data_IF_664657364311
#
_entry.id   IF_664657364311
#
_cell.length_a   1.000
_cell.length_b   1.000
_cell.length_c   1.000
_cell.angle_alpha   90.00
_cell.angle_beta   90.00
_cell.angle_gamma   90.00
#
_symmetry.space_group_name_H-M   'P 1'
#
loop_
_entity.id
_entity.type
_entity.pdbx_description
1 polymer ?
#
# COMPACT_ATOMS: atom_id res chain seq x y z
N UNK A 1 -55.18 27.98 -3.47
CA UNK A 1 -54.09 28.47 -3.54
C UNK A 1 -52.99 27.76 -3.20
N UNK A 2 -52.46 27.07 -4.27
CA UNK A 2 -51.43 25.87 -3.93
C UNK A 2 -50.09 26.28 -3.28
N UNK A 3 -49.59 25.41 -2.50
CA UNK A 3 -48.17 26.06 -1.83
C UNK A 3 -47.78 25.26 -3.37
N UNK A 4 -46.01 26.53 -3.60
CA UNK A 4 -44.83 25.93 -4.39
C UNK A 4 -43.90 24.87 -3.07
N UNK A 5 -43.87 23.47 -3.72
CA UNK A 5 -42.77 23.10 -3.63
C UNK A 5 -41.65 23.54 -4.01
N UNK A 6 -40.78 23.64 -3.24
CA UNK A 6 -39.32 23.60 -4.42
C UNK A 6 -38.85 22.05 -4.35
N UNK A 7 -38.06 22.02 -5.66
CA UNK A 7 -37.79 21.03 -6.12
C UNK A 7 -36.10 21.23 -5.69
N UNK A 8 -35.64 20.71 -5.07
CA UNK A 8 -33.82 20.87 -4.76
C UNK A 8 -33.42 20.24 -5.65
N UNK A 9 -33.26 20.77 -6.92
CA UNK A 9 -32.30 19.26 -7.94
C UNK A 9 -30.84 19.42 -7.68
N UNK A 10 -30.36 18.71 -7.67
CA UNK A 10 -29.13 18.06 -7.32
C UNK A 10 -28.27 18.44 -7.66
N UNK A 11 -27.19 18.91 -7.93
CA UNK A 11 -25.82 19.17 -8.46
C UNK A 11 -24.86 17.85 -8.51
N UNK A 12 -25.28 16.64 -8.52
CA UNK A 12 -24.17 15.81 -8.77
C UNK A 12 -23.27 15.91 -10.51
N UNK A 13 -23.14 16.77 -10.92
CA UNK A 13 -23.22 16.33 -12.45
C UNK A 13 -21.81 17.40 -13.19
N UNK A 14 -20.50 17.57 -12.11
CA UNK A 14 -19.23 17.95 -12.41
C UNK A 14 -18.17 17.33 -12.55
N UNK A 15 -18.01 16.76 -12.47
CA UNK A 15 -16.41 15.72 -12.34
C UNK A 15 -16.46 14.36 -13.47
N UNK A 16 -17.45 14.23 -14.29
CA UNK A 16 -17.30 13.25 -15.11
C UNK A 16 -17.32 13.66 -17.09
N UNK A 17 -16.81 15.06 -17.00
CA UNK A 17 -16.65 15.36 -18.46
C UNK A 17 -15.12 16.19 -18.78
N UNK A 18 -14.07 14.97 -18.70
CA UNK A 18 -12.95 14.72 -20.12
C UNK A 18 -13.47 14.09 -20.95
N UNK A 19 -12.99 15.03 -22.14
CA UNK A 19 -12.82 13.87 -23.47
C UNK A 19 -11.89 13.24 -23.28
N UNK A 20 -12.47 12.03 -23.63
CA UNK A 20 -11.05 10.51 -24.23
C UNK A 20 -11.30 10.57 -25.48
N UNK A 21 -10.09 11.70 -26.17
CA UNK A 21 -9.84 11.45 -27.66
C UNK A 21 -8.88 10.26 -27.32
N UNK A 22 -9.26 9.04 -27.39
CA UNK A 22 -8.25 7.55 -28.08
C UNK A 22 -8.00 7.72 -29.38
N UNK A 23 -6.45 8.10 -29.66
CA UNK A 23 -6.01 7.86 -30.23
C UNK A 23 -5.29 6.81 -30.41
N UNK A 24 -5.85 5.67 -30.95
CA UNK A 24 -5.07 4.19 -30.82
C UNK A 24 -3.95 4.31 -31.52
N UNK A 25 -2.54 4.25 -30.88
CA UNK A 25 -1.49 3.60 -31.78
C UNK A 25 -1.26 1.93 -30.70
N UNK A 26 -0.73 1.00 -30.98
CA UNK A 26 -0.79 -0.24 -29.93
C UNK A 26 0.80 0.07 -29.69
N UNK A 27 0.35 1.19 -28.47
CA UNK A 27 1.55 1.00 -27.62
C UNK A 27 1.54 -0.23 -26.59
N UNK A 28 2.41 -0.99 -26.79
CA UNK A 28 2.94 -1.84 -25.81
C UNK A 28 2.89 -1.74 -24.57
N UNK A 29 1.29 -1.38 -23.74
CA UNK A 29 1.40 -0.72 -22.65
C UNK A 29 2.71 -1.57 -21.33
N UNK A 30 3.58 -0.74 -21.25
CA UNK A 30 4.67 -1.41 -20.13
C UNK A 30 3.91 -1.15 -19.13
N UNK A 31 4.06 -2.40 -17.93
CA UNK A 31 2.97 -2.00 -16.63
C UNK A 31 4.26 -1.31 -15.81
N UNK A 32 3.74 -0.86 -14.99
CA UNK A 32 4.66 -0.04 -13.68
C UNK A 32 5.78 -1.02 -13.01
N UNK A 33 4.66 -2.51 -12.55
CA UNK A 33 5.99 -3.66 -12.87
C UNK A 33 7.10 -3.33 -12.98
N UNK A 34 7.02 -3.48 -14.48
CA UNK A 34 8.44 -4.09 -15.65
C UNK A 34 9.67 -2.87 -15.23
N UNK A 35 8.39 -1.76 -15.04
CA UNK A 35 9.73 -0.33 -15.02
C UNK A 35 10.63 -0.29 -13.90
N UNK A 36 10.23 -1.03 -12.66
CA UNK A 36 11.13 -1.63 -12.02
C UNK A 36 12.12 -2.43 -12.13
N UNK A 37 11.91 -3.35 -13.06
CA UNK A 37 12.93 -4.51 -13.65
C UNK A 37 13.96 -3.38 -14.06
N UNK A 38 13.73 -2.21 -15.58
CA UNK A 38 14.40 -1.60 -16.14
C UNK A 38 15.36 -1.16 -14.95
N UNK A 39 15.39 -0.77 -13.89
CA UNK A 39 15.94 -0.14 -13.11
C UNK A 39 17.50 -1.21 -12.96
N UNK A 40 17.66 -2.48 -13.57
CA UNK A 40 18.61 -3.45 -13.23
C UNK A 40 18.44 -3.91 -14.74
N UNK A 41 19.02 -3.43 -15.21
CA UNK A 41 18.80 -3.19 -16.67
C UNK A 41 19.84 -1.91 -17.18
N UNK A 42 21.11 -2.45 -17.33
CA UNK A 42 22.35 -1.84 -17.28
C UNK A 42 23.17 -1.71 -18.83
N UNK A 43 21.85 -0.84 -20.07
CA UNK A 43 22.34 -1.27 -21.41
C UNK A 43 21.23 -2.58 -22.00
N UNK A 44 21.73 -2.18 -23.83
CA UNK A 44 21.07 -3.51 -24.39
C UNK A 44 21.28 -4.71 -23.58
N UNK A 45 20.38 -5.47 -23.65
CA UNK A 45 20.11 -7.00 -23.93
C UNK A 45 21.29 -7.38 -24.74
N UNK A 46 22.92 -7.86 -24.50
CA UNK A 46 23.42 -8.21 -25.21
C UNK A 46 25.12 -7.16 -25.01
N UNK A 47 25.05 -6.49 -24.21
CA UNK A 47 26.21 -5.88 -23.20
C UNK A 47 26.41 -6.58 -22.05
N UNK A 48 27.86 -6.54 -21.09
CA UNK A 48 28.04 -7.35 -20.02
C UNK A 48 27.34 -6.94 -18.75
N UNK A 49 26.21 -7.47 -18.06
CA UNK A 49 25.16 -7.40 -17.31
C UNK A 49 23.50 -7.02 -17.70
N UNK A 50 23.72 -7.66 -18.48
CA UNK A 50 22.03 -7.67 -18.28
C UNK A 50 21.53 -8.47 -17.23
N UNK A 51 21.06 -7.94 -16.37
CA UNK A 51 20.46 -8.42 -15.05
C UNK A 51 18.80 -8.98 -15.51
N UNK A 52 18.23 -9.09 -16.40
CA UNK A 52 17.36 -10.03 -17.27
C UNK A 52 17.34 -11.08 -16.79
N UNK A 53 16.96 -12.05 -16.12
CA UNK A 53 17.23 -13.51 -16.39
C UNK A 53 16.18 -13.93 -17.65
N UNK A 54 15.86 -13.26 -18.26
CA UNK A 54 14.73 -13.85 -19.58
C UNK A 54 15.87 -13.85 -20.64
N UNK A 55 17.07 -13.08 -20.33
CA UNK A 55 17.95 -12.54 -22.07
C UNK A 55 19.63 -13.65 -21.72
N UNK A 56 19.76 -14.56 -22.35
CA UNK A 56 21.10 -15.08 -22.33
C UNK A 56 22.10 -13.76 -23.21
N UNK A 57 22.67 -13.05 -22.05
CA UNK A 57 23.79 -12.51 -22.74
C UNK A 57 24.28 -13.15 -24.05
N UNK A 58 24.50 -12.68 -24.88
CA UNK A 58 25.44 -13.24 -25.99
C UNK A 58 27.14 -13.62 -25.53
N UNK A 59 27.76 -13.24 -24.30
CA UNK A 59 28.60 -13.15 -23.68
C UNK A 59 28.79 -14.13 -22.49
N UNK A 60 27.51 -14.48 -21.97
CA UNK A 60 27.38 -15.30 -20.88
C UNK A 60 27.51 -14.20 -19.31
N UNK A 61 27.66 -12.57 -19.84
CA UNK A 61 27.69 -12.24 -18.27
C UNK A 61 26.72 -11.99 -17.59
N UNK A 62 25.65 -11.99 -18.01
CA UNK A 62 24.13 -12.13 -17.42
C UNK A 62 23.67 -13.11 -16.24
N UNK A 63 24.36 -14.18 -16.76
CA UNK A 63 24.25 -15.26 -16.26
C UNK A 63 25.43 -15.63 -14.69
N UNK A 64 26.30 -14.43 -15.09
CA UNK A 64 27.44 -15.21 -14.11
C UNK A 64 27.18 -14.09 -12.50
N UNK A 65 26.04 -13.15 -12.65
CA UNK A 65 25.69 -12.77 -10.99
C UNK A 65 24.19 -13.30 -10.88
N UNK A 66 24.38 -14.82 -10.46
CA UNK A 66 23.79 -15.79 -10.03
C UNK A 66 22.04 -15.67 -9.90
N UNK A 67 21.91 -16.96 -10.71
CA UNK A 67 20.42 -17.39 -11.02
C UNK A 67 19.56 -17.14 -9.49
N UNK A 68 20.62 -17.72 -8.05
CA UNK A 68 19.62 -17.63 -7.03
C UNK A 68 19.62 -16.55 -6.06
N UNK A 69 20.70 -15.88 -6.34
CA UNK A 69 21.09 -14.31 -5.57
C UNK A 69 20.07 -13.37 -6.61
N UNK A 70 19.93 -13.80 -7.69
CA UNK A 70 19.44 -12.60 -8.49
C UNK A 70 17.68 -13.48 -8.20
N UNK A 71 17.17 -14.56 -7.84
CA UNK A 71 15.97 -14.97 -7.74
C UNK A 71 15.68 -14.58 -6.34
N UNK A 72 16.61 -14.51 -5.08
CA UNK A 72 15.88 -13.85 -4.15
C UNK A 72 16.21 -12.42 -4.42
N UNK A 73 17.22 -11.64 -4.78
CA UNK A 73 16.94 -10.23 -5.07
C UNK A 73 15.59 -9.64 -5.80
N UNK A 74 15.34 -10.85 -6.99
CA UNK A 74 13.83 -10.04 -7.47
C UNK A 74 13.02 -10.37 -6.12
N UNK A 75 13.02 -11.31 -5.23
CA UNK A 75 12.10 -11.75 -4.57
C UNK A 75 12.03 -10.42 -3.63
N UNK A 76 13.12 -9.76 -3.54
CA UNK A 76 12.76 -8.13 -2.97
C UNK A 76 12.90 -7.46 -3.60
N UNK A 77 12.53 -7.50 -4.86
CA UNK A 77 11.86 -6.63 -5.89
C UNK A 77 10.32 -6.82 -6.29
N UNK A 78 9.82 -8.57 -6.31
CA UNK A 78 8.88 -8.74 -6.16
C UNK A 78 8.25 -8.47 -4.27
N UNK A 79 8.53 -8.52 -3.53
CA UNK A 79 7.78 -8.21 -2.55
C UNK A 79 7.68 -6.42 -2.37
N UNK A 80 8.62 -5.56 -2.56
CA UNK A 80 8.68 -3.77 -2.81
C UNK A 80 7.27 -3.90 -3.56
N UNK A 81 7.00 -4.42 -5.02
CA UNK A 81 6.15 -4.38 -6.40
C UNK A 81 4.55 -4.75 -5.63
N UNK A 82 4.59 -5.53 -4.88
CA UNK A 82 3.29 -6.42 -3.91
C UNK A 82 2.79 -5.79 -2.81
N UNK A 83 3.82 -5.57 -2.23
CA UNK A 83 3.66 -4.09 -1.31
C UNK A 83 2.93 -2.96 -1.38
N UNK A 84 3.58 -2.13 -2.38
CA UNK A 84 2.71 -1.20 -3.21
C UNK A 84 1.23 -1.45 -3.38
N UNK A 85 1.22 -2.57 -4.15
CA UNK A 85 -0.40 -2.60 -4.84
C UNK A 85 -1.11 -3.54 -3.37
N UNK A 86 -0.82 -3.67 -2.16
CA UNK A 86 -1.22 -4.05 -1.30
C UNK A 86 -1.55 -2.64 0.06
N UNK A 87 -0.49 -1.90 -0.17
CA UNK A 87 -1.42 -0.57 0.76
C UNK A 87 -1.85 0.11 -0.22
N UNK A 88 -2.11 0.33 -1.58
CA UNK A 88 -2.99 0.86 -2.49
C UNK A 88 -4.50 -0.02 -1.95
N UNK A 89 -4.57 -0.99 -2.09
CA UNK A 89 -5.73 -1.65 -1.53
C UNK A 89 -6.16 -1.85 -0.14
N UNK A 90 -4.95 -1.33 0.85
CA UNK A 90 -5.72 -1.82 2.26
C UNK A 90 -5.37 -0.13 2.86
N UNK A 91 -5.02 1.16 2.04
CA UNK A 91 -5.92 1.96 2.63
C UNK A 91 -7.13 1.98 3.76
N UNK A 92 -6.84 2.87 4.66
CA UNK A 92 -8.27 3.01 5.58
C UNK A 92 -8.93 3.73 5.28
N UNK A 93 -10.17 3.02 4.66
CA UNK A 93 -11.54 3.70 4.30
C UNK A 93 -12.63 4.63 5.22
N UNK A 94 -13.10 5.45 4.96
CA UNK A 94 -13.57 6.35 6.08
C UNK A 94 -14.58 5.48 6.46
N UNK A 95 -14.64 5.68 8.13
CA UNK A 95 -15.98 4.63 8.78
C UNK A 95 -17.51 4.58 7.96
N UNK A 96 -17.66 3.39 7.82
CA UNK A 96 -19.16 3.29 7.22
C UNK A 96 -20.67 3.61 7.42
N UNK A 97 -20.30 3.95 8.79
CA UNK A 97 -21.41 5.17 9.71
C UNK A 97 -20.83 6.45 9.66
N UNK A 98 -21.51 7.74 8.64
CA UNK A 98 -20.70 8.98 9.17
C UNK A 98 -21.81 9.50 10.65
N UNK A 99 -21.06 9.52 11.55
CA UNK A 99 -21.57 9.76 12.81
C UNK A 99 -22.77 10.65 13.60
N UNK A 100 -23.94 11.12 12.21
CA UNK A 100 -24.98 11.09 12.76
C UNK A 100 -26.05 9.91 13.49
N UNK A 101 -25.74 9.36 14.64
CA UNK A 101 -26.97 8.23 14.95
C UNK A 101 -28.10 8.59 15.18
N UNK A 102 -29.27 8.13 15.21
CA UNK A 102 -30.55 8.56 16.03
C UNK A 102 -31.45 7.24 16.25
N UNK A 103 -31.89 7.67 17.20
CA UNK A 103 -32.97 6.94 18.13
C UNK A 103 -34.10 7.29 17.68
N UNK A 104 -34.98 6.24 17.01
CA UNK A 104 -36.52 6.77 17.01
C UNK A 104 -36.97 6.47 18.46
N UNK A 105 -37.73 7.44 18.95
CA UNK A 105 -38.80 8.08 20.08
C UNK A 105 -40.10 8.33 20.08
N UNK A 106 -40.85 6.94 19.89
CA UNK A 106 -42.50 7.43 19.13
C UNK A 106 -42.25 8.09 17.98
N UNK A 107 -41.69 7.02 16.76
CA UNK A 107 -41.46 7.09 15.71
C UNK A 107 -40.76 8.88 15.09
N UNK A 108 -40.14 9.09 15.79
CA UNK A 108 -39.12 10.49 15.77
C UNK A 108 -37.55 10.45 16.00
N UNK A 109 -37.42 10.59 14.77
CA UNK A 109 -35.48 10.32 14.86
C UNK A 109 -34.79 11.59 15.62
N UNK A 110 -34.76 10.86 16.87
CA UNK A 110 -33.83 11.81 17.76
C UNK A 110 -32.37 11.25 17.59
N UNK A 111 -31.72 12.29 17.86
CA UNK A 111 -30.01 12.76 17.44
C UNK A 111 -29.72 11.68 18.81
N UNK A 112 -28.65 10.52 18.71
CA UNK A 112 -27.97 10.39 20.15
C UNK A 112 -26.66 10.80 20.38
N UNK A 113 -26.04 11.42 19.86
CA UNK A 113 -24.58 11.99 19.47
C UNK A 113 -24.27 13.09 18.89
N UNK A 114 -24.08 14.18 19.52
CA UNK A 114 -23.26 15.38 19.10
C UNK A 114 -22.50 15.40 18.03
N UNK A 115 -21.17 14.12 18.29
CA UNK A 115 -20.03 13.79 17.63
C UNK A 115 -20.51 13.32 15.91
N UNK A 116 -19.25 13.94 14.98
CA UNK A 116 -19.58 13.34 13.95
C UNK A 116 -19.07 11.92 13.75
N UNK A 117 -18.74 11.39 14.79
CA UNK A 117 -18.25 9.94 14.78
C UNK A 117 -16.43 9.87 14.05
N UNK A 118 -15.76 8.41 14.09
CA UNK A 118 -14.70 8.47 13.86
C UNK A 118 -14.16 8.72 12.67
N UNK A 119 -12.55 8.79 12.23
CA UNK A 119 -12.38 8.77 10.56
C UNK A 119 -12.23 7.02 9.85
N UNK A 120 -11.69 6.42 10.49
CA UNK A 120 -11.61 4.83 10.41
C UNK A 120 -11.78 3.89 10.96
N UNK A 121 -12.24 4.50 12.36
CA UNK A 121 -12.26 3.08 13.35
C UNK A 121 -13.69 3.24 12.97
N UNK A 122 -14.33 2.20 12.84
CA UNK A 122 -15.58 1.84 13.29
C UNK A 122 -16.74 1.94 14.50
N UNK A 123 -17.99 2.13 14.66
CA UNK A 123 -18.88 2.44 15.86
C UNK A 123 -19.62 1.09 15.46
N UNK A 124 -20.10 0.85 16.92
CA UNK A 124 -21.25 -0.51 16.71
C UNK A 124 -22.47 0.09 15.88
N UNK A 125 -22.58 1.15 16.10
CA UNK A 125 -24.09 1.94 15.68
C UNK A 125 -24.03 1.62 14.20
N UNK A 126 -25.48 1.06 13.73
CA UNK A 126 -26.12 1.17 12.08
C UNK A 126 -26.21 2.77 11.51
N UNK A 127 -26.32 2.85 10.65
CA UNK A 127 -27.31 4.37 9.74
C UNK A 127 -28.82 4.25 9.92
N UNK A 128 -29.38 2.93 9.81
CA UNK A 128 -30.87 2.31 10.40
C UNK A 128 -31.56 2.07 9.01
N UNK A 129 -32.74 1.66 9.64
CA UNK A 129 -33.40 1.35 8.17
C UNK A 129 -33.99 2.21 6.79
N UNK A 130 -33.37 1.82 6.05
CA UNK A 130 -33.38 2.81 4.80
C UNK A 130 -33.37 4.04 4.50
N UNK A 131 -32.04 4.47 5.71
CA UNK A 131 -30.82 5.61 5.61
C UNK A 131 -29.96 4.72 4.28
N UNK A 132 -29.29 6.14 4.04
CA UNK A 132 -28.42 5.79 2.82
C UNK A 132 -27.00 7.04 3.28
N UNK A 133 -25.79 6.89 3.58
CA UNK A 133 -25.16 7.37 4.07
C UNK A 133 -23.85 7.43 2.30
N UNK A 134 -23.61 8.72 1.36
CA UNK A 134 -23.01 8.56 0.53
C UNK A 134 -21.75 9.39 0.95
N UNK A 135 -20.55 8.89 0.16
CA UNK A 135 -19.59 10.01 0.75
C UNK A 135 -18.21 9.74 -0.58
N UNK A 136 -17.27 10.73 -0.49
CA UNK A 136 -16.36 10.64 -1.85
C UNK A 136 -14.63 10.93 -0.48
N UNK A 137 -13.40 10.70 -0.56
CA UNK A 137 -12.55 11.18 -0.53
C UNK A 137 -11.64 11.19 -1.16
N UNK A 138 -10.41 11.88 -1.26
CA UNK A 138 -9.37 11.78 -1.76
C UNK A 138 -7.83 11.36 -0.79
N UNK A 139 -7.20 10.60 -0.99
CA UNK A 139 -5.99 10.25 -0.41
C UNK A 139 -5.22 10.04 -0.71
N UNK A 140 -3.87 10.70 -0.35
CA UNK A 140 -2.28 11.07 -0.95
C UNK A 140 -1.32 10.50 -0.19
N UNK A 141 -0.57 9.53 -0.52
CA UNK A 141 0.17 8.44 -0.04
C UNK A 141 1.58 9.08 -1.06
N UNK A 142 2.99 9.27 -0.07
CA UNK A 142 3.79 9.10 -0.79
C UNK A 142 4.99 8.47 0.20
N UNK A 143 5.12 6.97 -0.59
CA UNK A 143 6.19 6.35 -0.12
C UNK A 143 7.20 6.74 0.49
N UNK A 144 8.14 6.44 1.65
CA UNK A 144 9.57 7.38 1.78
C UNK A 144 10.44 5.94 2.59
N UNK A 145 10.22 4.83 3.45
CA UNK A 145 10.86 3.53 3.54
C UNK A 145 10.14 2.15 3.21
N UNK A 146 11.04 1.38 3.44
CA UNK A 146 10.89 -0.09 3.32
C UNK A 146 12.03 -0.26 4.50
N UNK A 147 11.07 -1.05 5.63
CA UNK A 147 11.32 -1.46 6.82
C UNK A 147 12.54 -0.39 7.62
N UNK A 148 11.94 1.08 7.12
CA UNK A 148 12.73 2.10 8.06
C UNK A 148 14.28 2.45 7.00
N UNK A 149 14.26 1.62 5.90
CA UNK A 149 15.33 2.39 5.11
C UNK A 149 15.06 3.09 3.75
N UNK A 150 15.35 4.27 3.98
CA UNK A 150 14.87 5.19 2.99
C UNK A 150 14.48 4.69 1.17
N UNK A 151 13.66 5.02 0.72
CA UNK A 151 13.65 4.04 -0.65
C UNK A 151 14.72 5.04 -1.72
N UNK A 152 15.31 6.07 -1.11
CA UNK A 152 15.73 6.39 -2.08
C UNK A 152 17.34 6.26 -1.52
N UNK A 153 17.40 5.02 -0.98
CA UNK A 153 18.86 4.35 -0.12
C UNK A 153 19.05 2.57 -0.49
N UNK A 154 18.34 2.58 -0.94
CA UNK A 154 17.87 0.98 -0.99
C UNK A 154 19.14 0.73 -1.48
N UNK A 155 20.04 -0.63 -1.26
CA UNK A 155 21.09 -0.93 -2.44
C UNK A 155 21.06 -2.42 -1.98
N UNK A 156 21.34 -3.47 -3.05
CA UNK A 156 21.45 -4.74 -3.38
C UNK A 156 22.54 -4.99 -3.24
N UNK A 157 23.31 -5.97 -3.00
CA UNK A 157 25.02 -6.56 -3.57
C UNK A 157 24.28 -8.06 -3.87
N UNK A 158 24.65 -8.64 -5.29
CA UNK A 158 24.79 -9.36 -5.91
C UNK A 158 26.51 -10.07 -6.07
N UNK A 159 27.18 -11.01 -5.64
CA UNK A 159 27.66 -11.94 -6.11
C UNK A 159 27.54 -13.01 -7.09
N UNK A 160 29.35 -12.87 -7.66
CA UNK A 160 29.18 -14.23 -8.58
C UNK A 160 28.29 -15.46 -8.03
N UNK A 161 28.43 -16.14 -9.24
CA UNK A 161 28.12 -17.57 -9.53
C UNK A 161 29.40 -18.45 -9.96
N UNK A 162 29.10 -19.55 -9.82
CA UNK A 162 30.37 -20.65 -10.07
C UNK A 162 29.70 -21.05 -11.51
N UNK A 163 30.17 -20.65 -12.23
CA UNK A 163 29.70 -20.77 -14.08
C UNK A 163 30.63 -22.01 -14.32
N UNK A 164 31.59 -22.52 -14.63
CA UNK A 164 32.33 -23.58 -14.90
C UNK A 164 32.72 -25.06 -13.87
N UNK A 165 31.81 -25.04 -12.24
CA UNK A 165 31.80 -25.52 -11.81
C UNK A 165 33.54 -25.88 -10.93
N UNK A 166 34.27 -25.36 -11.48
CA UNK A 166 35.66 -25.18 -10.54
C UNK A 166 35.70 -24.38 -9.17
N UNK A 167 36.04 -24.85 -8.12
CA UNK A 167 36.54 -23.68 -6.56
C UNK A 167 35.40 -24.09 -5.89
N UNK A 168 34.75 -22.80 -5.38
CA UNK A 168 34.03 -23.34 -4.07
C UNK A 168 32.58 -23.63 -4.81
N UNK A 169 31.59 -24.55 -3.94
CA UNK A 169 30.33 -25.20 -4.22
C UNK A 169 29.50 -23.32 -4.23
N UNK A 170 28.98 -22.75 -5.74
CA UNK A 170 28.03 -21.92 -5.79
C UNK A 170 28.81 -20.81 -5.49
N UNK A 171 30.04 -20.79 -5.36
CA UNK A 171 30.72 -19.59 -5.01
C UNK A 171 32.01 -19.29 -6.27
N UNK A 172 32.11 -20.04 -6.84
CA UNK A 172 33.17 -20.28 -7.98
C UNK A 172 34.68 -20.07 -7.12
N UNK A 173 35.47 -19.66 -8.60
CA UNK A 173 37.06 -19.78 -8.45
C UNK A 173 37.30 -17.98 -7.49
N UNK A 174 38.19 -18.26 -6.35
CA UNK A 174 37.90 -16.95 -5.70
C UNK A 174 38.77 -15.97 -6.36
N UNK A 175 39.33 -16.51 -7.30
CA UNK A 175 40.77 -15.75 -8.45
C UNK A 175 40.05 -15.12 -9.33
N UNK A 176 38.49 -15.41 -9.78
CA UNK A 176 38.12 -14.81 -11.51
C UNK A 176 36.64 -14.89 -10.56
N UNK A 177 35.98 -15.68 -9.96
CA UNK A 177 34.32 -15.24 -9.88
C UNK A 177 34.03 -14.73 -8.57
N UNK A 178 34.28 -13.65 -7.93
CA UNK A 178 34.85 -12.75 -6.50
C UNK A 178 34.13 -11.56 -6.85
N UNK A 179 33.37 -10.85 -8.08
CA UNK A 179 33.66 -9.54 -7.97
C UNK A 179 32.02 -9.52 -7.33
N UNK A 180 31.63 -8.22 -6.70
CA UNK A 180 30.47 -7.57 -6.25
C UNK A 180 30.19 -6.75 -7.13
N UNK A 181 28.58 -7.08 -8.02
CA UNK A 181 27.96 -6.39 -8.61
C UNK A 181 26.94 -5.69 -6.99
N UNK A 182 27.02 -4.15 -6.71
CA UNK A 182 26.38 -3.12 -6.08
C UNK A 182 25.31 -2.62 -6.61
N UNK A 183 23.72 -2.41 -6.92
CA UNK A 183 22.84 -1.73 -6.99
C UNK A 183 22.30 -1.03 -5.97
N UNK A 184 22.69 0.67 -6.01
CA UNK A 184 21.70 1.64 -5.51
C UNK A 184 20.70 2.07 -6.18
N UNK A 185 19.52 2.30 -5.34
CA UNK A 185 18.25 2.38 -6.17
C UNK A 185 17.78 3.12 -5.19
N UNK A 186 16.98 4.79 -5.83
CA UNK A 186 16.37 5.93 -5.82
C UNK A 186 14.86 6.07 -6.17
N UNK A 187 14.02 5.49 -5.38
CA UNK A 187 12.46 4.95 -5.53
C UNK A 187 11.66 6.03 -5.28
N UNK A 188 10.63 6.45 -5.91
CA UNK A 188 10.06 7.61 -5.89
C UNK A 188 8.68 6.71 -6.11
N UNK A 189 7.52 6.32 -5.25
CA UNK A 189 6.33 5.89 -5.33
C UNK A 189 5.28 6.51 -4.95
N UNK A 190 4.10 7.21 -5.76
CA UNK A 190 2.92 8.04 -4.87
C UNK A 190 1.40 7.45 -5.05
N UNK A 191 0.88 7.39 -4.45
CA UNK A 191 -0.70 7.27 -4.77
C UNK A 191 -1.64 8.25 -4.35
N UNK A 192 -2.54 8.23 -5.21
CA UNK A 192 -3.73 9.37 -5.17
C UNK A 192 -4.72 8.81 -5.17
N UNK A 193 -5.84 8.50 -4.01
CA UNK A 193 -6.88 7.52 -4.16
C UNK A 193 -7.89 7.94 -4.10
N UNK A 194 -9.10 8.51 -5.47
CA UNK A 194 -10.30 8.92 -4.81
C UNK A 194 -11.55 7.87 -4.86
N UNK A 195 -11.83 7.63 -3.95
CA UNK A 195 -13.28 6.49 -3.10
C UNK A 195 -14.46 7.51 -3.19
N UNK A 196 -15.23 6.64 -3.71
CA UNK A 196 -16.76 6.59 -3.66
C UNK A 196 -17.36 5.83 -2.92
N UNK A 197 -18.04 5.86 -1.77
CA UNK A 197 -18.39 4.87 -0.87
C UNK A 197 -20.27 5.03 -0.35
N UNK A 198 -20.76 3.98 -0.33
CA UNK A 198 -22.33 3.88 -0.18
C UNK A 198 -22.84 2.86 0.81
N UNK A 199 -23.37 3.19 1.88
CA UNK A 199 -23.67 2.40 2.89
C UNK A 199 -25.12 2.62 3.07
N UNK A 200 -25.76 1.76 3.18
CA UNK A 200 -27.40 1.84 3.18
C UNK A 200 -27.77 0.58 4.56
N UNK A 201 -28.97 1.43 5.51
CA UNK A 201 -29.31 0.75 6.33
C UNK A 201 -30.22 -0.36 5.92
N UNK A 202 -30.34 -1.88 5.70
CA UNK A 202 -31.14 -3.08 5.40
C UNK A 202 -32.26 -3.05 6.79
N UNK A 203 -31.93 -2.64 7.61
CA UNK A 203 -33.06 -2.32 8.80
C UNK A 203 -31.90 -1.57 9.69
N UNK A 204 -32.47 -1.77 11.18
CA UNK A 204 -32.13 -1.22 12.42
C UNK A 204 -30.50 -1.63 13.09
N UNK A 205 -30.43 -2.65 12.93
CA UNK A 205 -29.20 -3.49 12.99
C UNK A 205 -28.53 -4.14 11.58
N UNK A 206 -28.13 -3.84 10.84
CA UNK A 206 -27.95 -4.54 9.80
C UNK A 206 -27.28 -3.42 8.74
N UNK A 207 -26.24 -2.89 8.14
CA UNK A 207 -25.68 -2.17 7.58
C UNK A 207 -25.23 -2.76 6.00
N UNK A 208 -25.85 -2.47 4.86
CA UNK A 208 -24.54 -2.87 3.55
C UNK A 208 -23.85 -1.87 2.80
N UNK A 209 -22.24 -1.86 2.79
CA UNK A 209 -21.42 -1.14 2.19
C UNK A 209 -20.81 -1.25 1.18
N UNK A 210 -20.65 -0.29 0.22
CA UNK A 210 -19.95 -0.56 -1.05
C UNK A 210 -18.54 0.94 -1.18
N UNK A 211 -17.48 0.77 -1.56
CA UNK A 211 -16.56 1.89 -1.86
C UNK A 211 -15.69 1.29 -3.14
N UNK A 212 -15.60 2.31 -3.78
CA UNK A 212 -14.93 2.02 -5.27
C UNK A 212 -14.22 3.05 -5.28
N UNK A 213 -12.92 2.79 -4.95
CA UNK A 213 -11.41 3.47 -5.54
C UNK A 213 -11.17 3.39 -6.76
N UNK A 214 -10.77 4.59 -7.12
CA UNK A 214 -10.00 5.02 -8.48
C UNK A 214 -8.39 5.73 -8.12
N UNK A 215 -7.37 4.82 -8.35
CA UNK A 215 -5.75 4.66 -7.73
C UNK A 215 -5.26 5.35 -9.12
N UNK A 216 -4.53 6.21 -8.84
CA UNK A 216 -3.39 6.73 -10.04
C UNK A 216 -1.90 6.95 -9.15
N UNK A 217 -1.66 5.24 -9.84
CA UNK A 217 -0.04 5.45 -9.01
C UNK A 217 0.67 6.05 -10.25
N UNK A 218 1.97 7.14 -9.50
CA UNK A 218 2.92 7.40 -9.88
C UNK A 218 4.39 6.91 -9.23
N UNK A 219 5.14 6.39 -10.47
CA UNK A 219 6.76 5.52 -9.80
C UNK A 219 7.61 6.94 -10.73
N UNK A 220 8.70 6.72 -10.00
CA UNK A 220 10.20 7.47 -10.41
C UNK A 220 11.40 6.45 -9.70
N UNK A 221 12.35 6.05 -10.92
CA UNK A 221 13.25 5.51 -10.33
C UNK A 221 14.60 5.69 -10.67
N UNK A 222 15.34 5.55 -10.27
CA UNK A 222 16.72 5.96 -10.59
C UNK A 222 17.64 4.81 -9.85
N UNK A 223 18.70 3.88 -10.69
CA UNK A 223 19.47 3.22 -9.96
C UNK A 223 21.11 3.40 -10.76
N UNK A 224 22.09 2.73 -9.86
CA UNK A 224 23.59 2.94 -9.66
C UNK A 224 23.84 1.76 -9.18
N UNK A 225 24.65 1.14 -10.50
CA UNK A 225 24.82 -0.05 -10.79
C UNK A 225 26.40 -0.37 -10.24
N UNK A 226 27.47 -0.50 -9.57
CA UNK A 226 28.83 -0.40 -9.40
C UNK A 226 29.59 -2.17 -9.21
N UNK A 227 30.20 -2.28 -10.04
CA UNK A 227 31.10 -3.58 -9.88
C UNK A 227 32.30 -3.34 -9.04
N UNK A 228 32.48 -4.12 -8.38
CA UNK A 228 33.54 -4.37 -7.03
C UNK A 228 34.32 -5.45 -7.48
N UNK A 229 35.90 -5.08 -8.11
CA UNK A 229 36.87 -6.24 -8.88
C UNK A 229 37.60 -6.91 -7.64
N UNK A 230 37.48 -7.55 -7.76
CA UNK A 230 38.04 -8.73 -6.62
C UNK A 230 39.22 -9.72 -6.99
N UNK A 231 38.66 -10.14 -8.64
CA UNK A 231 39.10 -10.97 -9.58
C UNK A 231 40.72 -10.21 -9.62
N UNK A 232 41.24 -11.37 -10.46
CA UNK A 232 43.02 -10.76 -10.87
C UNK A 232 42.49 -10.33 -11.67
N UNK A 233 43.38 -9.11 -12.81
CA UNK A 233 43.17 -8.41 -13.48
C UNK A 233 42.58 -8.64 -15.03
N UNK A 234 42.60 -10.30 -14.96
CA UNK A 234 42.02 -10.39 -16.29
C UNK A 234 40.74 -10.73 -16.50
N UNK A 235 39.91 -11.18 -15.21
CA UNK A 235 38.89 -11.52 -14.93
C UNK A 235 37.92 -10.50 -14.28
N UNK A 236 37.95 -9.54 -14.46
CA UNK A 236 37.11 -8.18 -14.23
C UNK A 236 35.99 -8.11 -15.12
N UNK A 237 34.71 -8.12 -14.77
CA UNK A 237 33.30 -7.83 -15.17
C UNK A 237 33.37 -6.38 -14.90
N UNK A 238 32.73 -5.81 -16.48
CA UNK A 238 32.78 -4.69 -17.01
C UNK A 238 31.40 -3.94 -17.42
N UNK A 239 30.72 -2.91 -17.31
CA UNK A 239 29.79 -2.34 -18.39
C UNK A 239 30.35 -1.76 -20.00
N UNK A 240 31.25 -1.22 -19.96
CA UNK A 240 31.41 -0.49 -20.44
C UNK A 240 33.01 -0.67 -20.76
N UNK A 241 34.03 -0.24 -21.91
CA UNK A 241 35.30 0.33 -22.03
C UNK A 241 35.96 -1.37 -22.66
N UNK A 242 37.39 -1.81 -21.96
CA UNK A 242 38.07 -3.31 -22.16
C UNK A 242 38.41 -3.55 -21.16
N UNK A 243 39.40 -5.06 -21.12
CA UNK A 243 40.10 -5.54 -19.83
C UNK A 243 40.67 -4.71 -18.72
N UNK A 244 41.34 -3.84 -20.02
CA UNK A 244 42.72 -2.85 -19.15
C UNK A 244 42.12 -1.29 -19.01
N UNK A 245 40.99 -1.19 -19.30
CA UNK A 245 40.39 0.28 -18.86
C UNK A 245 38.72 -0.25 -18.79
N UNK A 246 38.34 -0.64 -17.58
CA UNK A 246 37.11 -1.24 -17.89
C UNK A 246 36.15 -0.09 -17.07
N UNK A 247 34.99 0.35 -17.67
CA UNK A 247 33.75 0.51 -17.17
C UNK A 247 32.97 0.18 -16.28
N UNK A 248 33.20 0.64 -14.81
CA UNK A 248 32.62 -0.38 -13.52
C UNK A 248 31.22 0.38 -13.03
N UNK A 249 30.86 1.52 -13.41
CA UNK A 249 29.55 2.32 -13.17
C UNK A 249 28.65 2.29 -14.24
N UNK A 250 27.58 2.08 -13.93
CA UNK A 250 26.09 2.21 -14.99
C UNK A 250 25.10 2.84 -14.38
N UNK A 251 24.39 3.39 -14.81
CA UNK A 251 23.13 3.98 -14.42
C UNK A 251 21.98 3.50 -15.26
N UNK A 252 20.66 3.32 -14.31
CA UNK A 252 19.44 2.99 -15.06
C UNK A 252 18.22 4.34 -14.50
N UNK A 253 17.37 4.82 -15.02
CA UNK A 253 16.08 5.54 -14.60
C UNK A 253 14.74 4.96 -15.38
N UNK A 254 14.27 5.25 -14.93
CA UNK A 254 12.61 4.69 -14.94
C UNK A 254 11.36 6.05 -14.71
N UNK A 255 10.57 6.23 -15.23
CA UNK A 255 9.09 6.74 -14.80
C UNK A 255 7.36 6.20 -15.34
N UNK A 256 6.74 6.71 -14.65
CA UNK A 256 5.76 6.21 -15.07
C UNK A 256 4.94 6.29 -14.11
N UNK A 257 3.38 5.98 -14.82
CA UNK A 257 1.74 6.44 -14.11
C UNK A 257 0.78 5.58 -14.53
N UNK A 258 0.15 5.01 -14.00
CA UNK A 258 -1.06 4.11 -14.22
C UNK A 258 -2.25 4.61 -13.49
N UNK A 259 -3.66 4.97 -13.92
CA UNK A 259 -4.56 4.98 -13.55
C UNK A 259 -5.81 4.23 -13.75
N UNK A 260 -6.28 3.37 -13.19
CA UNK A 260 -7.09 2.57 -12.79
C UNK A 260 -8.16 2.32 -11.37
N UNK A 261 -9.49 1.97 -12.04
CA UNK A 261 -10.25 1.37 -10.36
C UNK A 261 -9.49 0.51 -9.84
N UNK A 262 -9.32 0.33 -8.39
CA UNK A 262 -8.73 -0.30 -7.62
C UNK A 262 -9.30 -0.83 -6.75
N UNK A 263 -9.20 -2.02 -6.27
CA UNK A 263 -9.64 -3.22 -5.20
C UNK A 263 -11.21 -2.31 -4.07
N UNK A 264 -11.92 -2.81 -5.15
CA UNK A 264 -13.66 -2.87 -4.27
C UNK A 264 -13.57 -3.14 -3.48
N UNK A 265 -14.35 -2.25 -2.12
CA UNK A 265 -15.00 -3.15 -0.99
C UNK A 265 -15.66 -3.31 -0.60
N UNK A 266 -16.56 -4.62 -0.67
CA UNK A 266 -17.85 -4.66 0.51
C UNK A 266 -17.93 -4.97 1.52
N UNK A 267 -18.50 -4.28 2.23
CA UNK A 267 -18.74 -4.67 4.17
C UNK A 267 -20.12 -4.75 4.40
N UNK A 268 -20.20 -5.52 5.26
CA UNK A 268 -22.04 -5.85 5.85
C UNK A 268 -20.98 -5.81 7.32
N UNK A 269 -22.35 -4.95 7.99
CA UNK A 269 -22.08 -4.76 9.54
C UNK A 269 -23.48 -4.67 10.20
N UNK A 270 -23.47 -5.60 11.37
CA UNK A 270 -23.86 -6.08 12.32
C UNK A 270 -23.80 -5.26 12.99
N UNK A 271 -25.01 -4.99 13.99
CA UNK A 271 -25.02 -4.40 15.41
C UNK A 271 -25.56 -5.61 16.20
N UNK A 272 -24.83 -6.28 17.48
CA UNK A 272 -25.50 -7.10 17.89
C UNK A 272 -25.70 -6.82 19.23
N UNK A 273 -25.62 -5.69 20.04
CA UNK A 273 -26.18 -5.27 21.21
C UNK A 273 -25.36 -3.34 21.27
N UNK A 274 -26.50 -2.46 21.67
CA UNK A 274 -26.26 -1.37 21.56
C UNK A 274 -27.11 -0.85 22.83
N UNK A 275 -27.05 -0.78 24.16
CA UNK A 275 -27.25 -0.11 25.32
C UNK A 275 -27.13 1.25 25.24
N UNK A 276 -27.69 2.23 25.98
CA UNK A 276 -27.47 3.83 26.10
C UNK A 276 -25.70 4.29 26.08
N UNK A 277 -25.24 3.25 26.73
CA UNK A 277 -23.88 4.05 26.56
C UNK A 277 -22.91 3.22 25.93
N UNK A 278 -22.94 1.69 25.72
CA UNK A 278 -22.30 0.76 24.96
C UNK A 278 -23.00 -0.08 23.64
N UNK A 279 -21.92 0.00 23.04
CA UNK A 279 -22.48 -0.96 21.46
C UNK A 279 -21.45 -2.33 21.30
N UNK A 280 -22.11 -3.09 20.43
CA UNK A 280 -21.20 -4.15 19.98
C UNK A 280 -21.68 -4.63 18.79
N UNK A 281 -20.66 -4.96 17.81
CA UNK A 281 -21.07 -5.26 16.39
C UNK A 281 -20.30 -6.36 15.49
N UNK A 282 -20.65 -6.62 14.89
CA UNK A 282 -19.51 -7.64 14.10
C UNK A 282 -19.74 -7.03 12.47
N UNK A 283 -18.45 -6.87 11.88
CA UNK A 283 -18.75 -6.33 10.33
C UNK A 283 -17.70 -7.71 9.42
N UNK A 284 -18.06 -7.73 8.59
CA UNK A 284 -17.41 -8.18 7.38
C UNK A 284 -16.94 -7.59 6.36
N UNK A 285 -15.91 -7.45 5.60
CA UNK A 285 -15.54 -6.54 4.51
C UNK A 285 -14.61 -7.51 3.39
N UNK A 286 -15.02 -7.63 2.59
CA UNK A 286 -14.35 -8.13 1.40
C UNK A 286 -13.42 -7.22 0.29
N UNK A 287 -12.37 -7.49 0.35
CA UNK A 287 -11.83 -6.44 -0.99
C UNK A 287 -11.50 -7.27 -1.96
N UNK A 288 -12.32 -7.25 -2.80
CA UNK A 288 -12.35 -7.67 -4.63
C UNK A 288 -11.14 -7.26 -5.67
N UNK A 289 -10.23 -8.23 -5.92
CA UNK A 289 -9.28 -7.86 -6.71
C UNK A 289 -9.24 -7.30 -8.18
N UNK A 290 -10.10 -6.12 -8.28
CA UNK A 290 -10.65 -5.49 -9.29
C UNK A 290 -9.76 -4.21 -9.59
N UNK A 291 -8.31 -4.13 -8.89
CA UNK A 291 -7.35 -3.16 -9.81
C UNK A 291 -6.28 -4.18 -10.17
N UNK A 292 -5.07 -3.31 -10.88
CA UNK A 292 -4.22 -4.16 -11.27
C UNK A 292 -2.99 -4.35 -10.45
N UNK A 293 -2.88 -5.40 -10.03
CA UNK A 293 -1.18 -5.77 -9.45
C UNK A 293 -0.52 -4.90 -10.45
N UNK A 294 -0.31 -5.44 -11.64
CA UNK A 294 0.76 -5.21 -12.32
C UNK A 294 1.59 -3.40 -12.36
N UNK A 295 0.27 -2.97 -12.26
CA UNK A 295 0.34 -1.00 -12.12
C UNK A 295 -0.09 -0.51 -10.89
N UNK A 296 0.23 -1.23 -9.79
CA UNK A 296 0.32 -0.73 -8.67
C UNK A 296 -1.30 -0.32 -8.16
N UNK A 297 -2.32 -0.43 -8.59
CA UNK A 297 -3.45 -0.14 -8.33
C UNK A 297 -4.45 -0.87 -7.43
N UNK A 298 -4.29 -2.09 -7.45
CA UNK A 298 -4.89 -3.37 -6.79
C UNK A 298 -3.65 -4.44 -6.22
N UNK A 299 -4.35 -4.94 -5.37
CA UNK A 299 -3.49 -6.07 -4.99
C UNK A 299 -3.32 -7.52 -5.11
N UNK A 300 -4.34 -7.46 -6.24
CA UNK A 300 -3.83 -8.59 -7.21
C UNK A 300 -4.73 -10.16 -6.57
N UNK A 301 -4.99 -10.12 -5.06
CA UNK A 301 -6.18 -11.14 -4.41
C UNK A 301 -6.88 -10.67 -3.61
N UNK A 302 -7.85 -11.73 -3.25
CA UNK A 302 -8.45 -11.38 -2.26
C UNK A 302 -8.53 -11.21 -0.90
N UNK A 303 -9.20 -10.21 -0.55
CA UNK A 303 -8.61 -9.86 1.28
C UNK A 303 -10.44 -10.34 1.65
N UNK A 304 -10.46 -10.83 3.34
CA UNK A 304 -11.42 -10.84 3.52
C UNK A 304 -10.77 -10.14 5.09
N UNK A 305 -11.60 -9.56 5.60
CA UNK A 305 -11.73 -9.32 7.43
C UNK A 305 -12.95 -9.74 8.34
N UNK A 306 -12.41 -10.35 8.81
CA UNK A 306 -13.63 -10.00 10.16
C UNK A 306 -13.16 -9.12 11.47
N UNK A 307 -14.54 -8.58 11.45
CA UNK A 307 -13.84 -7.36 12.97
C UNK A 307 -14.72 -7.46 13.60
N UNK A 308 -14.75 -7.45 15.34
CA UNK A 308 -15.62 -7.16 16.35
C UNK A 308 -15.20 -5.62 16.47
N UNK A 309 -16.23 -4.72 16.69
CA UNK A 309 -16.53 -3.64 17.00
C UNK A 309 -17.28 -3.67 18.61
N UNK A 310 -16.25 -2.20 19.19
CA UNK A 310 -17.06 -2.09 20.63
C UNK A 310 -17.07 -0.28 21.03
N UNK A 311 -17.79 0.17 21.06
CA UNK A 311 -17.78 1.25 21.21
C UNK A 311 -18.30 1.65 21.88
N UNK A 312 -18.51 3.04 23.02
CA UNK A 312 -19.01 4.06 24.30
C UNK A 312 -19.33 4.94 23.88
N UNK A 313 -20.05 4.96 24.85
CA UNK A 313 -20.42 6.84 25.21
C UNK A 313 -20.80 7.44 26.36
N UNK A 314 -19.42 8.14 26.75
CA UNK A 314 -19.46 9.04 27.97
C UNK A 314 -19.26 10.45 28.02
N UNK A 315 -20.87 11.18 28.00
CA UNK A 315 -21.23 12.35 27.74
C UNK A 315 -20.53 12.70 26.06
N UNK A 316 -19.71 13.47 25.98
CA UNK A 316 -18.65 14.05 24.45
C UNK A 316 -17.72 13.00 23.97
N UNK A 317 -17.48 12.16 25.24
CA UNK A 317 -16.12 11.33 24.84
C UNK A 317 -16.72 9.99 24.54
N UNK A 318 -16.43 10.17 23.66
CA UNK A 318 -17.10 8.54 22.20
C UNK A 318 -16.00 7.36 21.73
N UNK A 319 -15.30 6.67 23.13
CA UNK A 319 -14.23 5.19 22.64
C UNK A 319 -15.15 4.67 21.53
N UNK A 320 -14.02 3.84 20.93
CA UNK A 320 -14.09 3.45 20.06
C UNK A 320 -12.81 1.93 20.10
N UNK A 321 -13.31 0.72 19.86
CA UNK A 321 -12.03 -0.63 19.64
C UNK A 321 -12.59 -1.52 18.88
N UNK A 322 -12.04 -1.78 17.52
CA UNK A 322 -12.37 -2.43 16.25
C UNK A 322 -11.01 -3.50 16.63
N UNK A 323 -11.26 -5.09 16.55
CA UNK A 323 -10.32 -5.77 16.71
C UNK A 323 -10.78 -7.21 15.96
N UNK A 324 -9.59 -7.44 14.95
CA UNK A 324 -10.41 -8.64 13.95
C UNK A 324 -9.14 -9.83 13.01
N UNK A 325 -9.57 -10.29 12.03
CA UNK A 325 -8.74 -10.67 11.63
C UNK A 325 -8.55 -10.75 9.93
N UNK A 326 -7.64 -10.77 9.42
CA UNK A 326 -7.54 -10.76 7.96
C UNK A 326 -7.20 -11.83 7.23
N UNK A 327 -7.50 -12.39 6.64
CA UNK A 327 -7.06 -13.10 5.68
C UNK A 327 -7.23 -12.86 4.10
N UNK A 328 -5.93 -13.26 3.76
CA UNK A 328 -5.49 -12.70 1.88
C UNK A 328 -5.33 -14.50 1.64
N UNK A 329 -5.90 -14.34 0.20
CA UNK A 329 -5.56 -15.46 -0.49
C UNK A 329 -4.39 -15.51 -1.90
N UNK A 330 -3.81 -16.42 -1.85
CA UNK A 330 -2.90 -16.42 -3.19
C UNK A 330 -1.39 -16.89 -1.92
N UNK A 331 -0.53 -17.27 -3.04
CA UNK A 331 0.84 -18.27 -2.28
C UNK A 331 1.93 -16.75 -2.15
N UNK A 332 2.49 -17.16 -0.92
CA UNK A 332 3.10 -15.96 -0.30
C UNK A 332 2.61 -14.85 0.51
N UNK A 333 1.36 -14.85 0.55
CA UNK A 333 0.51 -13.77 1.29
C UNK A 333 0.11 -14.04 2.41
N UNK A 334 0.77 -13.36 3.42
CA UNK A 334 0.39 -13.71 5.40
C UNK A 334 -1.04 -12.62 5.66
N UNK A 335 -1.25 -13.60 6.17
CA UNK A 335 -2.85 -13.15 7.37
C UNK A 335 -2.32 -12.12 7.74
N UNK A 336 -3.20 -11.33 9.09
CA UNK A 336 -2.86 -10.13 9.90
C UNK A 336 -3.84 -10.06 10.83
N UNK A 337 -3.78 -9.82 12.08
CA UNK A 337 -4.61 -9.28 13.49
C UNK A 337 -4.17 -8.22 12.76
N UNK A 338 -5.85 -7.63 13.20
CA UNK A 338 -6.06 -6.02 12.76
C UNK A 338 -6.66 -5.91 14.41
N UNK A 339 -6.39 -4.51 14.78
CA UNK A 339 -6.74 -3.28 16.06
C UNK A 339 -6.62 -2.21 15.32
N UNK A 340 -7.93 -1.15 15.61
CA UNK A 340 -8.04 0.17 16.00
C UNK A 340 -8.75 0.43 16.92
N UNK A 341 -7.85 1.61 18.14
CA UNK A 341 -8.38 1.76 18.97
C UNK A 341 -8.35 3.33 18.96
N UNK A 342 -9.22 4.30 19.60
CA UNK A 342 -9.14 5.25 19.21
C UNK A 342 -10.70 6.03 19.99
N UNK A 343 -10.78 7.31 19.82
CA UNK A 343 -11.88 8.12 20.51
C UNK A 343 -12.28 9.32 19.49
N UNK A 344 -13.41 9.92 19.34
CA UNK A 344 -13.73 10.96 18.61
C UNK A 344 -14.53 11.67 19.76
N UNK A 345 -14.51 13.31 19.13
CA UNK A 345 -15.23 14.19 20.94
C UNK A 345 -15.40 15.02 20.00
N UNK A 346 -16.90 15.48 20.37
CA UNK A 346 -17.20 17.27 19.63
C UNK A 346 -16.36 18.36 20.49
N UNK A 347 -15.69 18.84 19.75
CA UNK A 347 -14.95 20.02 20.23
C UNK A 347 -15.38 21.61 19.97
N UNK A 348 -16.58 21.48 19.01
CA UNK A 348 -17.48 22.56 19.34
C UNK A 348 -18.88 21.80 18.35
N UNK A 349 -19.66 22.75 18.08
CA UNK A 349 -21.48 22.67 17.84
C UNK A 349 -21.06 21.55 16.51
N UNK A 350 -20.34 22.75 15.72
CA UNK A 350 -20.45 22.03 13.70
C UNK A 350 -18.57 20.89 13.94
N UNK A 351 -18.21 20.64 15.03
CA UNK A 351 -16.97 19.94 14.65
C UNK A 351 -16.53 19.24 15.58
N UNK A 352 -15.68 17.61 15.35
CA UNK A 352 -15.86 17.11 15.68
C UNK A 352 -14.23 16.78 15.84
N UNK A 353 -13.55 16.47 16.74
CA UNK A 353 -11.89 15.75 16.46
C UNK A 353 -12.02 14.03 16.67
N UNK A 354 -11.31 13.95 16.00
CA UNK A 354 -11.03 12.33 16.27
C UNK A 354 -9.48 11.71 16.05
N UNK A 355 -9.26 11.00 17.20
CA UNK A 355 -7.33 10.51 17.23
C UNK A 355 -7.97 8.77 17.41
N UNK A 356 -6.96 8.29 16.93
CA UNK A 356 -7.04 6.99 16.19
C UNK A 356 -5.45 6.27 16.24
N UNK A 357 -5.16 5.07 16.67
CA UNK A 357 -4.47 3.98 16.15
C UNK A 357 -4.58 3.03 15.66
N UNK A 358 -4.38 2.78 14.31
CA UNK A 358 -4.55 1.54 13.47
C UNK A 358 -3.26 0.75 13.27
N UNK A 359 -3.34 -0.33 13.64
CA UNK A 359 -2.33 -1.15 13.63
C UNK A 359 -2.36 -2.86 13.14
N UNK A 360 -2.04 -3.43 12.12
CA UNK A 360 -1.83 -4.67 11.29
C UNK A 360 -0.37 -5.56 11.88
N UNK A 361 -0.85 -6.43 12.31
CA UNK A 361 0.33 -7.46 12.53
C UNK A 361 0.10 -8.72 11.70
N UNK A 362 1.19 -9.09 11.11
CA UNK A 362 1.53 -10.05 10.17
C UNK A 362 1.97 -11.25 11.02
N UNK A 363 0.76 -12.20 10.49
CA UNK A 363 1.09 -13.37 11.18
C UNK A 363 1.76 -14.69 10.36
N UNK A 364 2.83 -15.51 11.29
CA UNK A 364 3.55 -16.54 10.74
C UNK A 364 5.05 -15.51 10.62
N UNK A 365 5.81 -16.42 9.66
CA UNK A 365 6.99 -16.04 9.22
C UNK A 365 6.84 -14.73 7.99
N UNK A 366 7.68 -13.70 8.60
CA UNK A 366 8.22 -12.63 7.39
C UNK A 366 7.14 -13.12 5.73
N UNK A 367 6.74 -11.99 5.17
CA UNK A 367 6.47 -12.11 3.30
C UNK A 367 7.86 -11.82 2.69
N UNK A 368 8.84 -11.19 3.08
CA UNK A 368 9.92 -10.87 2.78
C UNK A 368 11.28 -11.76 3.52
N UNK A 369 11.36 -12.90 2.53
CA UNK A 369 12.93 -13.67 3.19
C UNK A 369 14.14 -13.26 2.89
N UNK A 370 14.88 -12.63 3.85
CA UNK A 370 16.16 -11.74 2.94
C UNK A 370 17.23 -13.36 2.39
N UNK A 371 17.98 -13.23 1.68
CA UNK A 371 18.94 -14.47 1.21
C UNK A 371 20.02 -14.19 2.26
N UNK A 372 20.53 -15.16 3.05
CA UNK A 372 21.74 -14.90 3.51
C UNK A 372 23.15 -14.46 3.45
N UNK A 373 23.61 -13.80 4.55
CA UNK A 373 25.29 -13.26 4.05
C UNK A 373 25.69 -14.23 3.92
N UNK A 374 26.91 -13.70 2.86
CA UNK A 374 27.91 -14.54 1.86
C UNK A 374 28.97 -14.31 2.02
N UNK A 375 29.78 -15.01 2.54
CA UNK A 375 31.30 -14.90 3.04
C UNK A 375 32.25 -15.56 2.01
N UNK A 376 33.05 -14.30 1.56
CA UNK A 376 34.14 -14.19 0.68
C UNK A 376 35.14 -14.26 1.20
N UNK A 377 36.30 -14.96 1.39
CA UNK A 377 37.54 -14.94 1.34
C UNK A 377 38.65 -15.07 0.74
N UNK A 378 38.84 -14.93 -0.43
CA UNK A 378 39.45 -14.05 -1.13
C UNK A 378 39.10 -12.54 -1.91
N UNK A 379 40.16 -11.61 -1.79
CA UNK A 379 41.54 -11.71 -1.53
C UNK A 379 41.85 -11.23 -0.16
N UNK A 380 40.43 -11.03 0.51
CA UNK A 380 40.65 -10.92 2.63
C UNK A 380 39.15 -11.60 2.58
N UNK A 381 39.10 -11.82 3.90
CA UNK A 381 37.81 -12.32 4.51
C UNK A 381 36.64 -11.20 4.82
N UNK A 382 35.53 -11.38 4.29
CA UNK A 382 35.08 -10.43 3.93
C UNK A 382 33.65 -11.03 4.09
N UNK A 383 32.30 -10.38 4.75
CA UNK A 383 30.78 -10.85 4.73
C UNK A 383 29.78 -9.78 3.70
N UNK A 384 29.49 -10.55 2.87
CA UNK A 384 28.72 -9.37 1.85
C UNK A 384 26.79 -9.54 2.34
N UNK A 385 26.41 -8.35 2.60
CA UNK A 385 25.18 -8.40 3.18
C UNK A 385 24.45 -8.72 1.92
N UNK A 386 23.05 -9.19 2.16
CA UNK A 386 22.41 -9.34 0.01
C UNK A 386 21.98 -7.76 -0.38
N UNK A 387 21.75 -7.38 1.44
CA UNK A 387 20.93 -5.64 1.09
C UNK A 387 21.28 -4.85 2.44
N UNK A 388 20.54 -3.72 2.42
CA UNK A 388 20.84 -2.87 3.74
C UNK A 388 19.46 -2.99 4.40
N UNK A 389 18.47 -3.90 3.80
CA UNK A 389 16.95 -3.87 4.41
C UNK A 389 16.90 -4.49 5.54
N UNK A 390 16.29 -4.47 6.99
CA UNK A 390 16.45 -5.25 7.92
C UNK A 390 15.53 -6.92 7.55
N UNK A 391 16.20 -7.60 8.36
CA UNK A 391 15.51 -8.67 8.41
C UNK A 391 14.45 -8.72 9.71
N UNK A 392 13.54 -8.35 9.52
CA UNK A 392 11.96 -8.18 10.29
C UNK A 392 11.03 -8.49 9.88
N UNK A 393 9.65 -8.53 10.77
CA UNK A 393 8.62 -8.81 10.02
C UNK A 393 7.71 -7.36 9.92
N UNK A 394 6.78 -6.89 8.94
CA UNK A 394 5.98 -5.97 8.07
C UNK A 394 4.71 -5.87 9.01
N UNK A 395 4.86 -5.97 11.01
CA UNK A 395 3.92 -5.09 11.45
C UNK A 395 4.05 -3.57 11.12
N UNK A 396 2.45 -3.18 10.68
CA UNK A 396 2.56 -1.90 10.74
C UNK A 396 1.42 -1.39 11.90
N UNK A 397 1.71 0.35 12.33
CA UNK A 397 0.97 0.85 13.24
C UNK A 397 1.14 2.40 12.85
N UNK A 398 0.00 2.89 12.95
CA UNK A 398 -0.06 4.11 12.40
C UNK A 398 -1.19 5.31 13.27
N UNK A 399 -0.42 6.35 13.47
CA UNK A 399 -1.41 7.18 14.86
C UNK A 399 -2.26 8.02 13.67
N UNK A 400 -3.59 8.22 13.76
CA UNK A 400 -4.51 9.05 13.22
C UNK A 400 -4.68 10.29 13.66
N UNK A 401 -5.05 11.75 13.24
CA UNK A 401 -5.27 12.84 14.00
C UNK A 401 -6.28 13.39 12.92
N UNK A 402 -7.31 13.75 12.74
CA UNK A 402 -8.51 14.01 12.06
C UNK A 402 -9.70 14.72 12.66
N UNK A 403 -10.04 15.64 12.13
CA UNK A 403 -11.81 16.30 12.08
C UNK A 403 -12.43 15.98 11.26
N UNK A 404 -14.15 15.97 11.74
CA UNK A 404 -15.11 16.69 10.81
C UNK A 404 -16.20 17.70 11.14
N UNK A 405 -16.32 18.24 10.33
CA UNK A 405 -16.75 19.88 10.38
C UNK A 405 -17.98 19.04 9.75
N UNK A 406 -19.55 19.56 10.08
CA UNK A 406 -20.65 19.80 9.77
C UNK A 406 -21.04 21.25 9.00
N UNK A 407 -21.13 21.43 7.70
CA UNK A 407 -21.30 22.12 6.64
C UNK A 407 -22.56 22.55 6.60
N UNK A 408 -22.99 24.22 6.40
CA UNK A 408 -24.23 24.67 5.93
C UNK A 408 -25.00 24.05 5.23
N UNK A 409 -25.78 23.64 5.29
CA UNK A 409 -26.47 22.48 4.30
C UNK A 409 -26.45 21.28 4.26
N UNK A 410 -25.41 20.47 5.37
CA UNK A 410 -25.83 19.06 5.95
C UNK A 410 -24.94 18.76 5.49
N UNK A 411 -23.56 18.25 4.46
CA UNK A 411 -22.48 17.69 4.43
C UNK A 411 -22.13 18.00 5.32
N UNK A 412 -20.83 16.85 5.57
CA UNK A 412 -19.85 16.71 6.45
C UNK A 412 -18.36 16.56 6.21
N UNK A 413 -17.46 17.58 5.95
CA UNK A 413 -16.43 17.72 5.55
C UNK A 413 -15.37 17.06 6.33
N UNK A 414 -14.73 15.56 5.98
CA UNK A 414 -13.81 15.41 6.70
C UNK A 414 -12.54 15.53 6.29
N UNK A 415 -11.60 15.45 7.19
CA UNK A 415 -9.77 16.11 6.98
C UNK A 415 -9.21 15.04 7.80
N UNK A 416 -8.00 14.29 7.90
CA UNK A 416 -7.42 13.52 8.41
C UNK A 416 -5.94 13.60 7.77
N UNK A 417 -5.42 13.29 9.10
CA UNK A 417 -3.44 12.89 8.80
C UNK A 417 -3.52 11.76 9.27
N UNK A 418 -2.63 10.38 8.62
CA UNK A 418 -1.97 9.76 9.46
C UNK A 418 -0.65 9.51 9.10
N UNK A 419 0.07 9.25 10.24
CA UNK A 419 1.29 9.02 10.44
C UNK A 419 1.87 7.48 11.05
N UNK A 420 2.98 7.34 10.45
CA UNK A 420 3.82 5.88 10.90
C UNK A 420 3.96 6.06 12.62
N UNK A 421 3.56 4.88 13.13
CA UNK A 421 4.25 4.93 14.73
C UNK A 421 5.56 3.74 15.16
N UNK A 422 5.39 2.84 13.72
CA UNK A 422 6.37 1.65 13.34
C UNK A 422 6.96 1.16 12.20
N UNK A 423 8.49 0.96 12.28
CA UNK A 423 9.15 0.82 11.07
C UNK A 423 9.16 -0.28 9.87
N UNK A 424 8.04 -0.58 10.55
CA UNK A 424 7.42 -2.54 9.39
C UNK A 424 6.99 -1.79 7.86
N UNK A 425 7.23 -2.57 7.39
CA UNK A 425 6.90 -2.79 5.86
C UNK A 425 7.24 -1.65 4.66
N UNK A 426 6.58 -1.26 3.49
CA UNK A 426 6.87 -0.22 2.82
C UNK A 426 5.82 1.18 3.83
N UNK A 427 6.24 1.91 3.92
CA UNK A 427 5.61 3.29 4.63
C UNK A 427 5.87 4.30 4.06
N UNK A 428 4.61 5.36 4.48
CA UNK A 428 4.63 6.86 4.09
C UNK A 428 4.94 7.23 5.40
N UNK A 429 5.41 8.74 5.43
CA UNK A 429 5.86 9.28 6.28
C UNK A 429 4.18 10.28 6.87
N UNK A 430 3.62 10.51 5.66
CA UNK A 430 2.07 11.29 5.83
C UNK A 430 1.11 10.73 4.80
N UNK A 431 0.18 10.43 5.57
CA UNK A 431 -0.49 10.50 4.79
C UNK A 431 -1.88 11.03 4.79
N UNK A 432 -2.38 11.87 3.68
CA UNK A 432 -3.74 12.78 4.14
C UNK A 432 -4.87 12.70 3.38
N UNK A 433 -5.78 12.69 4.38
CA UNK A 433 -7.51 12.55 3.74
C UNK A 433 -8.02 13.48 3.49
N UNK A 434 -8.78 13.64 3.04
CA UNK A 434 -10.37 14.84 2.14
C UNK A 434 -11.18 14.47 1.79
N UNK A 435 -12.24 14.43 2.72
CA UNK A 435 -13.40 13.93 1.89
C UNK A 435 -14.97 14.36 2.40
N UNK A 436 -15.92 14.21 1.76
CA UNK A 436 -17.42 14.57 2.13
C UNK A 436 -18.08 13.86 2.27
N UNK A 437 -18.78 13.44 3.10
CA UNK A 437 -20.18 12.31 3.75
C UNK A 437 -21.29 12.89 3.87
N UNK A 438 -22.41 12.72 3.11
CA UNK A 438 -23.80 12.85 3.45
C UNK A 438 -24.72 12.08 3.80
N UNK A 439 -25.77 12.56 4.52
CA UNK A 439 -26.76 11.30 5.29
C UNK A 439 -28.58 11.94 4.46
N UNK A 440 -28.64 10.60 3.99
CA UNK A 440 -30.44 11.18 3.52
C UNK A 440 -31.22 9.98 4.17
#
# INVERSE_FOLDING_TARGET
>A
MPGRRAASTLVVAAVLACPLQAQSQPHIQTHLRDRIRELFSFGSCGQPLCLDGSVSAANGHGQHFLPDLIASNFAIIGFLTDAIGVNASNLPLSASSSGQTFKFVGGLPVKTSASLGPVYGERAQTVGRGRVVVGANLTGVSFSSLRGVPLEKLVLNFTHDDVDGVGRPGLGDPEKENDILQVRLDLGVKLLVSTVFATYGLNDGLDLSIAVPLVRTSLTGRSVAQIYPFGGPTSVHFFTGTPEDPGLIANAATFGSATSVGDIALRLKANVRSDERLGVALMADARLPTGSEEDFTGAGHLALRGLAIASGRFGDFSPHLNVGYMLRTGEGRKDALLATAGFDQPVAAWATMAVEVLSEWEMGASALELPEPVMLIYPFVRTVEPTNIPDMKDHRMSGSFGFKFRTPGGPILVTNALVPLRRGGLQSNFVWTIGLDMNF
#
